data_IF_955609628930
#
_entry.id   IF_955609628930
#
_cell.length_a   1.000
_cell.length_b   1.000
_cell.length_c   1.000
_cell.angle_alpha   90.00
_cell.angle_beta   90.00
_cell.angle_gamma   90.00
#
_symmetry.space_group_name_H-M   'P 1'
#
loop_
_entity.id
_entity.type
_entity.pdbx_description
1 polymer ?
#
# COMPACT_ATOMS: atom_id res chain seq x y z
N UNK A 1 7.07 10.26 10.67
CA UNK A 1 6.35 9.82 9.27
C UNK A 1 5.57 10.64 8.73
N UNK A 2 6.03 11.01 7.24
CA UNK A 2 5.72 11.97 6.21
C UNK A 2 4.75 11.43 5.43
N UNK A 3 3.97 11.63 4.87
CA UNK A 3 3.61 11.15 3.55
C UNK A 3 2.75 12.38 2.73
N UNK A 4 3.23 12.06 1.29
CA UNK A 4 3.15 12.89 0.41
C UNK A 4 2.29 12.38 -0.34
N UNK A 5 1.39 13.08 -0.38
CA UNK A 5 -0.25 12.58 -1.53
C UNK A 5 -0.88 13.29 -2.02
N UNK A 6 -0.62 12.54 -3.41
CA UNK A 6 -1.15 13.27 -4.06
C UNK A 6 -2.32 12.47 -5.02
N UNK A 7 -3.58 12.94 -5.15
CA UNK A 7 -4.76 12.21 -5.41
C UNK A 7 -4.92 13.22 -7.53
N UNK A 8 -5.11 11.87 -8.06
CA UNK A 8 -4.56 12.54 -9.39
C UNK A 8 -5.76 11.97 -9.99
N UNK A 9 -6.87 11.09 -9.56
CA UNK A 9 -8.27 10.77 -9.82
C UNK A 9 -9.17 11.71 -9.65
N UNK A 10 -10.54 11.41 -10.72
CA UNK A 10 -11.73 11.94 -10.51
C UNK A 10 -12.41 10.77 -10.14
N UNK A 11 -12.48 9.87 -10.07
CA UNK A 11 -13.45 8.69 -10.27
C UNK A 11 -14.21 8.84 -8.86
N UNK A 12 -13.54 9.10 -7.95
CA UNK A 12 -14.36 9.29 -6.60
C UNK A 12 -13.44 9.74 -5.31
N UNK A 13 -14.67 10.70 -4.63
CA UNK A 13 -13.82 11.42 -3.79
C UNK A 13 -13.36 10.78 -2.63
N UNK A 14 -12.03 11.16 -2.07
CA UNK A 14 -11.56 10.75 -0.71
C UNK A 14 -11.45 11.01 0.47
N UNK A 15 -11.74 11.03 1.33
CA UNK A 15 -11.67 11.73 2.41
C UNK A 15 -10.93 11.94 3.34
N UNK A 16 -10.82 12.58 4.59
CA UNK A 16 -9.63 12.69 5.34
C UNK A 16 -9.40 11.39 6.60
N UNK A 17 -10.89 10.62 6.53
CA UNK A 17 -10.41 10.00 7.33
C UNK A 17 -10.06 8.39 6.88
N UNK A 18 -10.17 8.36 5.39
CA UNK A 18 -9.47 7.35 4.61
C UNK A 18 -7.81 7.57 4.92
N UNK A 19 -7.29 8.84 4.61
CA UNK A 19 -5.97 9.02 4.78
C UNK A 19 -5.45 8.76 6.06
N UNK A 20 -5.98 9.06 7.58
CA UNK A 20 -6.24 9.28 8.84
C UNK A 20 -5.60 7.41 9.08
N UNK A 21 -6.65 6.20 8.52
CA UNK A 21 -6.40 5.42 8.61
C UNK A 21 -5.15 4.69 7.67
N UNK A 22 -4.80 4.85 6.84
CA UNK A 22 -3.66 4.76 5.80
C UNK A 22 -2.45 5.19 6.56
N UNK A 23 -2.28 6.21 7.16
CA UNK A 23 -1.07 6.95 7.69
C UNK A 23 -1.11 5.41 8.68
N UNK A 24 -2.00 5.09 10.09
CA UNK A 24 -2.26 4.46 10.82
C UNK A 24 -1.74 2.69 10.14
N UNK A 25 -1.65 2.54 9.07
CA UNK A 25 -1.38 1.42 8.56
C UNK A 25 0.04 1.05 8.33
N UNK A 26 0.59 2.46 7.39
CA UNK A 26 1.69 2.16 7.94
C UNK A 26 2.73 2.41 8.92
N UNK A 27 2.03 3.14 9.81
CA UNK A 27 3.11 3.47 11.20
C UNK A 27 3.02 1.91 11.51
N UNK A 28 1.69 1.27 11.43
CA UNK A 28 1.54 -0.26 12.29
C UNK A 28 2.58 -1.11 11.91
N UNK A 29 2.69 -1.00 10.30
CA UNK A 29 3.67 -1.90 9.68
C UNK A 29 4.87 -1.50 9.99
N UNK A 30 5.41 -0.53 9.83
CA UNK A 30 6.86 -0.22 10.56
C UNK A 30 7.12 -0.43 12.13
N UNK A 31 5.67 -0.18 12.85
CA UNK A 31 6.07 -0.49 14.21
C UNK A 31 6.32 -2.20 14.38
N UNK A 32 5.61 -3.16 13.96
CA UNK A 32 5.78 -4.41 13.76
C UNK A 32 6.82 -4.99 13.17
N UNK A 33 7.53 -4.31 11.82
CA UNK A 33 8.79 -4.86 11.76
C UNK A 33 9.75 -4.07 11.99
N UNK A 34 9.84 -3.46 13.75
CA UNK A 34 10.80 -2.68 13.87
C UNK A 34 11.43 -2.11 13.64
N UNK A 35 10.91 -0.82 12.60
CA UNK A 35 11.76 0.07 12.36
C UNK A 35 10.82 1.43 12.78
N UNK A 36 12.36 2.39 12.60
CA UNK A 36 11.05 3.55 13.58
C UNK A 36 10.44 4.34 12.80
N UNK A 37 9.95 5.43 12.67
CA UNK A 37 8.82 6.32 12.12
C UNK A 37 9.14 7.29 11.13
N UNK A 38 10.84 6.98 11.30
CA UNK A 38 11.74 8.85 10.39
C UNK A 38 11.61 8.33 8.83
N UNK A 39 10.96 8.29 8.46
CA UNK A 39 10.77 7.71 7.10
C UNK A 39 9.31 8.63 6.16
N UNK A 40 9.78 8.12 4.60
CA UNK A 40 8.82 9.39 3.72
C UNK A 40 8.25 8.46 2.78
N UNK A 41 6.91 8.42 3.12
CA UNK A 41 6.38 7.37 1.78
C UNK A 41 5.54 8.73 0.60
N UNK A 42 5.53 8.73 -0.12
CA UNK A 42 4.60 9.15 -1.45
C UNK A 42 3.67 8.39 -2.02
N UNK A 43 2.69 8.78 -1.71
CA UNK A 43 1.08 7.89 -2.21
C UNK A 43 -0.02 8.82 -2.86
N UNK A 44 0.16 8.10 -3.88
CA UNK A 44 -0.66 8.62 -4.62
C UNK A 44 -2.15 7.89 -5.47
N UNK A 45 -2.88 8.60 -5.74
CA UNK A 45 -4.33 7.95 -5.82
C UNK A 45 -4.93 8.15 -7.70
N UNK A 46 -5.21 7.35 -8.42
CA UNK A 46 -5.02 7.13 -9.69
C UNK A 46 -6.28 6.45 -10.07
N UNK A 47 -6.48 6.39 -11.36
CA UNK A 47 -7.64 5.59 -12.48
C UNK A 47 -7.09 4.62 -13.47
N UNK A 48 -7.84 3.80 -13.54
CA UNK A 48 -7.20 2.41 -14.10
C UNK A 48 -6.39 2.99 -15.67
N UNK A 49 -6.65 4.04 -16.19
CA UNK A 49 -6.09 4.54 -17.14
C UNK A 49 -4.95 4.56 -16.50
N UNK A 50 -4.85 5.49 -15.83
CA UNK A 50 -3.30 5.95 -15.33
C UNK A 50 -2.41 4.83 -14.53
N UNK A 51 -3.10 4.09 -14.06
CA UNK A 51 -1.94 2.79 -13.72
C UNK A 51 -1.73 2.05 -14.50
N UNK A 52 -2.41 1.43 -15.50
CA UNK A 52 -2.28 0.97 -16.72
C UNK A 52 -1.08 1.62 -17.44
N UNK A 53 -1.32 2.60 -17.70
CA UNK A 53 0.18 3.63 -18.03
C UNK A 53 1.45 3.07 -17.28
N UNK A 54 0.95 3.60 -16.18
CA UNK A 54 2.33 3.33 -15.52
C UNK A 54 2.84 1.72 -15.05
N UNK A 55 1.83 0.62 -15.29
CA UNK A 55 2.60 -0.19 -15.05
C UNK A 55 3.07 -1.14 -16.62
N UNK A 56 2.63 -0.58 -17.98
CA UNK A 56 3.26 -0.51 -19.15
C UNK A 56 4.92 0.12 -19.03
N UNK A 57 4.52 1.22 -19.21
CA UNK A 57 6.22 1.84 -18.64
C UNK A 57 7.42 1.66 -17.70
N UNK A 58 6.66 1.49 -16.53
CA UNK A 58 7.70 0.87 -15.40
C UNK A 58 8.07 -0.32 -15.26
N UNK A 59 6.82 -1.59 -15.51
CA UNK A 59 7.49 -2.33 -15.34
C UNK A 59 6.71 -4.00 -16.80
N UNK A 60 6.95 -3.18 -17.63
CA UNK A 60 6.62 -4.03 -19.23
C UNK A 60 5.07 -4.46 -18.76
N UNK A 61 4.46 -4.22 -18.62
CA UNK A 61 2.81 -5.07 -18.09
C UNK A 61 1.72 -3.96 -18.89
N UNK A 62 1.40 -4.19 -19.77
CA UNK A 62 0.02 -3.50 -20.19
C UNK A 62 -1.18 -4.26 -19.82
N UNK A 63 -0.94 -3.68 -18.33
CA UNK A 63 -2.80 -4.08 -17.44
C UNK A 63 -3.00 -3.38 -16.65
N UNK A 64 -4.36 -3.12 -16.32
CA UNK A 64 -4.88 -2.35 -14.83
C UNK A 64 -4.34 -3.52 -13.66
N UNK A 65 -4.09 -2.56 -12.80
CA UNK A 65 -3.37 -3.17 -11.44
C UNK A 65 -4.21 -2.64 -10.60
N UNK A 66 -4.51 -3.31 -9.46
CA UNK A 66 -4.72 -2.34 -8.13
C UNK A 66 -3.73 -1.44 -7.72
N UNK A 67 -3.21 -1.53 -7.84
CA UNK A 67 -1.25 -0.78 -6.90
C UNK A 67 -0.40 -1.44 -7.38
N UNK A 68 0.66 -0.34 -7.58
CA UNK A 68 2.18 -0.37 -8.11
C UNK A 68 2.78 0.21 -6.67
N UNK A 69 3.98 -0.96 -6.31
CA UNK A 69 4.76 -0.41 -5.19
C UNK A 69 6.14 0.13 -5.86
N UNK A 70 6.78 0.79 -5.83
CA UNK A 70 8.30 1.07 -6.42
C UNK A 70 9.07 1.64 -4.65
N UNK A 71 9.86 0.25 -4.63
CA UNK A 71 10.95 0.66 -3.28
C UNK A 71 11.79 1.51 -3.61
N UNK A 72 12.47 2.33 -2.66
CA UNK A 72 13.26 3.28 -2.98
C UNK A 72 14.38 2.70 -1.43
N UNK A 73 14.23 2.05 -0.39
CA UNK A 73 15.17 2.09 0.42
C UNK A 73 16.95 1.20 0.44
N UNK A 74 17.35 2.13 0.58
CA UNK A 74 18.87 1.97 0.22
C UNK A 74 19.47 1.26 1.26
N UNK A 75 20.18 0.28 0.97
CA UNK A 75 21.41 -0.01 1.85
C UNK A 75 22.75 0.65 2.11
N UNK A 76 22.58 1.98 1.05
CA UNK A 76 23.87 2.47 0.74
C UNK A 76 24.02 3.56 2.20
N UNK A 77 25.19 3.26 3.22
CA UNK A 77 25.64 4.46 4.03
C UNK A 77 25.85 5.48 3.75
N UNK A 78 25.51 6.18 2.46
CA UNK A 78 25.79 7.46 2.43
C UNK A 78 24.71 8.21 2.01
N UNK A 79 23.41 7.56 2.87
CA UNK A 79 22.05 7.78 2.45
C UNK A 79 22.08 8.63 4.26
N UNK A 80 22.51 8.33 5.14
CA UNK A 80 22.25 8.79 6.48
C UNK A 80 22.52 10.41 6.86
N UNK A 81 22.92 11.10 5.86
CA UNK A 81 22.79 11.99 5.92
C UNK A 81 21.31 13.25 5.93
N UNK A 82 20.27 12.58 5.35
CA UNK A 82 18.87 12.81 5.38
C UNK A 82 17.90 12.93 6.44
N UNK A 83 17.23 13.39 7.02
CA UNK A 83 16.77 13.71 7.80
C UNK A 83 15.39 12.38 8.18
N UNK A 84 15.27 12.24 6.67
CA UNK A 84 13.58 11.32 7.07
C UNK A 84 14.09 10.74 5.10
N UNK A 85 14.48 9.23 5.57
CA UNK A 85 14.63 8.65 3.94
C UNK A 85 13.34 8.24 3.86
N UNK A 86 13.14 8.00 2.21
CA UNK A 86 12.16 7.78 0.91
C UNK A 86 12.04 6.20 1.48
N UNK A 87 10.84 5.41 1.46
CA UNK A 87 10.06 4.08 1.88
C UNK A 87 10.36 3.56 0.30
N UNK A 88 9.54 4.51 -0.52
CA UNK A 88 9.25 4.41 -1.93
C UNK A 88 8.40 5.30 -2.00
N UNK A 89 7.16 5.01 -3.25
CA UNK A 89 6.46 4.96 -4.15
C UNK A 89 5.16 4.19 -3.95
N UNK A 90 4.05 4.53 -3.38
CA UNK A 90 2.56 3.56 -3.95
C UNK A 90 1.87 4.16 -4.78
N UNK A 91 1.26 3.49 -5.75
CA UNK A 91 0.10 4.38 -6.60
C UNK A 91 -1.14 3.16 -6.05
N UNK A 92 -2.02 4.23 -6.33
CA UNK A 92 -3.35 3.11 -5.82
C UNK A 92 -4.21 3.63 -7.01
N UNK A 93 -4.85 2.52 -7.81
CA UNK A 93 -6.03 2.79 -8.65
C UNK A 93 -6.94 3.01 -7.85
N UNK A 94 -7.76 3.86 -7.61
CA UNK A 94 -8.97 4.06 -6.71
C UNK A 94 -10.22 3.38 -7.19
N UNK A 95 -10.65 3.35 -8.61
CA UNK A 95 -11.53 2.91 -9.33
C UNK A 95 -11.30 1.52 -9.14
N UNK A 96 -9.81 0.88 -9.54
CA UNK A 96 -9.95 -0.73 -9.25
C UNK A 96 -10.04 -0.85 -8.19
N UNK A 97 -9.48 -0.48 -7.06
CA UNK A 97 -9.73 -0.83 -5.80
C UNK A 97 -11.64 -0.73 -5.43
N UNK A 98 -11.98 0.27 -5.96
CA UNK A 98 -13.72 -0.14 -5.64
C UNK A 98 -14.14 -1.06 -6.30
N UNK A 99 -13.50 -1.42 -6.96
CA UNK A 99 -14.30 -2.68 -8.28
C UNK A 99 -14.14 -3.81 -7.15
N UNK A 100 -12.97 -3.95 -6.96
CA UNK A 100 -12.32 -4.83 -5.91
C UNK A 100 -13.18 -5.22 -4.53
N UNK A 101 -13.60 -4.01 -4.05
CA UNK A 101 -14.22 -3.67 -2.54
C UNK A 101 -15.67 -4.31 -3.31
N UNK A 102 -16.12 -4.15 -3.91
CA UNK A 102 -17.89 -4.72 -4.76
C UNK A 102 -17.39 -6.20 -4.82
N UNK A 103 -16.66 -6.84 -5.24
CA UNK A 103 -16.55 -8.27 -5.81
C UNK A 103 -16.65 -8.61 -4.12
N UNK A 104 -15.50 -8.25 -3.49
CA UNK A 104 -15.27 -9.06 -2.21
C UNK A 104 -16.50 -8.61 -1.06
N UNK A 105 -17.17 -7.83 -1.81
CA UNK A 105 -18.10 -7.41 -0.50
C UNK A 105 -17.66 -6.62 0.68
N UNK A 106 -16.92 -5.76 0.95
CA UNK A 106 -16.43 -4.69 1.90
C UNK A 106 -16.11 -3.41 1.02
N UNK A 107 -15.60 -2.90 2.36
CA UNK A 107 -16.00 -1.19 1.82
C UNK A 107 -14.79 -1.25 1.14
N UNK A 108 -14.50 0.50 0.12
CA UNK A 108 -13.59 1.16 -0.48
C UNK A 108 -12.23 1.31 0.52
N UNK A 109 -12.74 1.63 1.96
CA UNK A 109 -11.74 2.22 3.06
C UNK A 109 -10.66 1.04 3.30
N UNK A 110 -11.90 -0.49 3.76
CA UNK A 110 -10.57 -1.88 3.92
C UNK A 110 -10.15 -1.84 2.81
N UNK A 111 -10.43 -1.90 1.53
CA UNK A 111 -9.76 -2.11 0.47
C UNK A 111 -8.51 -1.37 0.51
N UNK A 112 -8.19 -0.05 0.55
CA UNK A 112 -7.50 0.69 0.59
C UNK A 112 -6.17 0.02 1.52
N UNK A 113 -7.13 0.24 2.91
CA UNK A 113 -6.10 -0.12 3.98
C UNK A 113 -5.13 -1.24 3.91
N UNK A 114 -5.84 -2.09 3.04
CA UNK A 114 -5.08 -3.45 2.64
C UNK A 114 -4.42 -3.25 1.62
N UNK A 115 -4.60 -2.55 0.36
CA UNK A 115 -3.69 -2.14 -0.54
C UNK A 115 -2.37 -1.77 0.06
N UNK A 116 -2.59 -0.82 0.66
CA UNK A 116 -1.78 -0.05 1.26
C UNK A 116 -0.34 -0.82 2.43
N UNK A 117 -1.05 -1.84 3.08
CA UNK A 117 -0.51 -2.67 4.32
C UNK A 117 0.24 -3.51 3.10
N UNK A 118 -0.27 -4.27 1.88
CA UNK A 118 0.63 -5.01 1.18
C UNK A 118 1.50 -4.31 0.71
N UNK A 119 1.31 -3.19 -0.22
CA UNK A 119 2.27 -2.10 -0.50
C UNK A 119 3.98 -1.82 0.60
N UNK A 120 3.48 -1.36 1.63
CA UNK A 120 4.30 -1.20 2.42
C UNK A 120 5.26 -2.19 3.20
N UNK A 121 4.47 -3.46 3.12
CA UNK A 121 5.80 -4.48 3.17
C UNK A 121 6.94 -4.68 2.06
N UNK A 122 5.91 -4.79 0.78
CA UNK A 122 7.02 -4.60 -0.33
C UNK A 122 8.45 -3.41 -0.30
N UNK A 123 8.15 -2.22 0.38
CA UNK A 123 8.38 -1.50 0.55
C UNK A 123 10.06 -1.75 1.67
N UNK A 124 9.17 -2.31 2.19
CA UNK A 124 10.35 -3.10 3.27
C UNK A 124 11.35 -4.05 2.60
N UNK A 125 10.98 -4.37 1.21
CA UNK A 125 11.17 -6.20 0.94
C UNK A 125 11.01 -6.89 0.94
N UNK A 126 9.54 -7.35 1.52
CA UNK A 126 8.83 -8.98 1.14
C UNK A 126 8.54 -8.51 -0.45
N UNK A 127 8.36 -10.30 -0.62
CA UNK A 127 8.12 -10.13 -1.98
C UNK A 127 7.31 -11.89 -2.11
N UNK A 128 6.52 -12.00 -2.89
CA UNK A 128 5.90 -12.99 -2.66
C UNK A 128 5.78 -14.17 -3.75
N UNK A 129 7.10 -13.93 -4.47
CA UNK A 129 7.35 -15.02 -5.93
C UNK A 129 7.22 -16.08 -5.13
N UNK A 130 7.55 -16.61 -4.71
CA UNK A 130 7.62 -18.06 -3.94
C UNK A 130 6.74 -17.97 -2.93
N UNK A 131 5.54 -19.60 -2.82
CA UNK A 131 4.42 -19.34 -1.11
C UNK A 131 4.87 -19.62 -0.51
N UNK A 132 6.12 -19.79 0.22
CA UNK A 132 6.52 -19.78 1.45
C UNK A 132 6.70 -18.09 1.63
N UNK A 133 6.84 -16.99 0.92
CA UNK A 133 7.29 -16.02 1.22
C UNK A 133 6.05 -15.40 1.36
N UNK A 134 5.04 -15.69 0.57
CA UNK A 134 3.34 -15.44 0.05
C UNK A 134 3.03 -15.25 1.75
N UNK A 135 2.95 -16.64 1.75
CA UNK A 135 2.55 -16.91 3.35
C UNK A 135 2.87 -16.38 4.15
N UNK A 136 3.99 -16.20 4.64
CA UNK A 136 4.98 -15.37 5.48
C UNK A 136 4.45 -13.92 5.37
N UNK A 137 4.40 -13.16 4.26
CA UNK A 137 3.59 -11.86 4.51
C UNK A 137 2.52 -12.00 4.47
N UNK A 138 1.67 -12.37 3.69
CA UNK A 138 0.31 -12.96 4.05
C UNK A 138 0.33 -12.52 5.61
N UNK A 139 0.40 -13.81 6.56
CA UNK A 139 0.17 -13.54 7.96
C UNK A 139 0.65 -12.60 8.74
N UNK A 140 1.47 -11.66 8.04
CA UNK A 140 2.13 -10.72 8.51
C UNK A 140 1.07 -9.15 8.30
N UNK A 141 0.75 -9.50 7.69
CA UNK A 141 -0.53 -8.58 6.60
C UNK A 141 -1.28 -8.69 7.86
N UNK A 142 -1.96 -9.85 7.54
CA UNK A 142 -3.33 -9.96 8.99
C UNK A 142 -3.38 -10.04 10.26
N UNK A 143 -2.13 -10.00 10.63
CA UNK A 143 -1.49 -9.74 12.19
C UNK A 143 -1.80 -8.32 12.41
N UNK A 144 -0.76 -7.04 11.52
CA UNK A 144 -0.89 -5.56 11.48
C UNK A 144 -2.78 -5.32 11.14
N UNK A 145 -3.53 -6.04 10.11
CA UNK A 145 -5.03 -5.48 10.24
C UNK A 145 -5.35 -5.65 11.04
N UNK A 146 -5.42 -7.11 11.62
CA UNK A 146 -6.31 -7.42 12.61
C UNK A 146 -5.62 -6.45 14.53
N UNK A 147 -4.78 -6.03 14.34
CA UNK A 147 -4.67 -4.93 15.69
C UNK A 147 -5.19 -3.91 15.72
N UNK A 148 -5.67 -3.10 14.42
CA UNK A 148 -6.39 -1.97 13.82
C UNK A 148 -7.88 -2.10 13.77
N UNK A 149 -8.15 -3.70 13.83
CA UNK A 149 -9.45 -4.05 13.38
C UNK A 149 -9.60 -3.45 12.21
N UNK A 150 -9.42 -3.79 11.23
CA UNK A 150 -9.21 -3.61 9.75
C UNK A 150 -9.23 -5.14 9.19
N UNK A 151 -10.20 -5.25 9.45
CA UNK A 151 -10.04 -7.29 8.66
C UNK A 151 -11.35 -7.03 7.32
N UNK A 152 -10.94 -7.57 6.48
CA UNK A 152 -11.66 -8.42 5.35
C UNK A 152 -12.50 -10.01 5.85
N UNK A 153 -12.66 -10.08 7.39
CA UNK A 153 -13.32 -11.13 7.47
C UNK A 153 -14.98 -10.91 7.39
N UNK A 154 -15.61 -10.17 7.67
CA UNK A 154 -17.18 -10.03 8.05
C UNK A 154 -17.34 -10.82 6.14
N UNK A 155 -17.43 -10.15 5.44
CA UNK A 155 -17.60 -11.19 3.95
C UNK A 155 -16.96 -12.46 3.48
N UNK A 156 -15.50 -12.62 4.03
CA UNK A 156 -14.52 -13.84 3.71
C UNK A 156 -14.55 -15.10 4.39
N UNK A 157 -15.19 -14.77 5.65
CA UNK A 157 -14.73 -16.07 7.03
C UNK A 157 -15.77 -17.06 6.73
N UNK A 158 -15.85 -16.98 5.35
CA UNK A 158 -17.57 -17.53 5.01
C UNK A 158 -17.00 -19.08 4.10
#
# INVERSE_FOLDING_TARGET
MEIIFDDRQTYKKIDEDILDKVERVMLAVLDYEDYDDNYEVSLSFVDNEEIRNLNRDFRNIDRVTDVLSFPMLSDDEFDIEYEEESLGDIVISIQRADEQAEEFDHSLEREICFLVCHSMFHLLGYDHMEEEEAKDMHRREEEVLNDLDITRDEGYEK
#
